data_IF_407681557564
#
_entry.id   IF_407681557564
#
_cell.length_a   1.000
_cell.length_b   1.000
_cell.length_c   1.000
_cell.angle_alpha   90.00
_cell.angle_beta   90.00
_cell.angle_gamma   90.00
#
_symmetry.space_group_name_H-M   'P 1'
#
loop_
_entity.id
_entity.type
_entity.pdbx_description
1 polymer ?
#
# COMPACT_ATOMS: atom_id res chain seq x y z
N UNK A 1 8.40 2.18 0.98
CA UNK A 1 8.50 1.84 -0.14
C UNK A 1 8.56 2.71 -0.95
N UNK A 2 10.12 3.20 -1.09
CA UNK A 2 9.95 4.45 -1.81
C UNK A 2 11.30 4.60 -2.63
N UNK A 3 10.88 4.23 -4.20
CA UNK A 3 12.26 4.15 -5.01
C UNK A 3 12.74 5.81 -5.27
N UNK A 4 13.80 6.09 -4.95
CA UNK A 4 14.12 7.40 -5.53
C UNK A 4 14.93 7.05 -7.10
N UNK A 5 14.56 7.37 -7.87
CA UNK A 5 14.96 7.47 -9.32
C UNK A 5 16.76 8.54 -9.58
N UNK A 6 17.22 8.16 -10.21
CA UNK A 6 18.09 9.05 -10.84
C UNK A 6 18.00 10.77 -10.79
N UNK A 7 17.05 11.21 -11.32
CA UNK A 7 16.44 12.21 -11.39
C UNK A 7 15.99 13.25 -10.23
N UNK A 8 16.10 12.28 -8.96
CA UNK A 8 15.64 12.67 -7.83
C UNK A 8 13.98 12.71 -7.40
N UNK A 9 13.50 11.91 -8.30
CA UNK A 9 11.85 11.78 -8.21
C UNK A 9 11.56 10.47 -7.02
N UNK A 10 10.73 11.36 -6.72
CA UNK A 10 10.14 9.85 -5.46
C UNK A 10 9.38 9.11 -5.87
N UNK A 11 9.19 7.68 -6.05
CA UNK A 11 8.19 7.06 -6.51
C UNK A 11 7.23 6.36 -5.32
N UNK A 12 6.16 6.32 -5.01
CA UNK A 12 5.69 5.64 -3.99
C UNK A 12 5.46 4.11 -4.90
N UNK A 13 5.90 3.25 -4.14
CA UNK A 13 6.22 1.62 -4.73
C UNK A 13 4.70 0.63 -4.35
N UNK A 14 4.02 1.06 -3.05
CA UNK A 14 3.00 0.19 -2.57
C UNK A 14 1.82 1.56 -2.40
N UNK A 15 0.51 0.41 -2.35
CA UNK A 15 -0.53 1.88 -1.93
C UNK A 15 -0.93 2.44 -0.57
N UNK A 16 -1.43 3.05 -0.50
CA UNK A 16 -1.46 3.97 0.67
C UNK A 16 -3.12 3.38 1.43
N UNK A 17 -2.90 2.78 2.85
CA UNK A 17 -4.24 2.46 3.38
C UNK A 17 -5.43 3.72 2.91
N UNK A 18 -7.02 3.07 2.84
CA UNK A 18 -7.27 4.33 2.43
C UNK A 18 -8.08 4.66 3.43
N UNK A 19 -8.01 4.44 4.48
CA UNK A 19 -8.94 4.11 5.80
C UNK A 19 -8.02 5.37 6.46
N UNK A 20 -9.33 6.50 6.92
CA UNK A 20 -9.09 7.48 8.02
C UNK A 20 -7.90 7.30 8.92
N UNK A 21 -8.30 6.33 9.65
CA UNK A 21 -7.59 6.14 10.93
C UNK A 21 -5.71 5.67 10.51
N UNK A 22 -6.11 5.57 8.97
CA UNK A 22 -4.46 4.81 8.27
C UNK A 22 -3.92 6.20 7.48
N UNK A 23 -4.12 7.08 7.13
CA UNK A 23 -3.69 7.86 6.32
C UNK A 23 -2.36 7.75 6.05
N UNK A 24 -1.85 8.82 5.80
CA UNK A 24 -0.73 8.73 4.62
C UNK A 24 0.11 8.39 5.71
N UNK A 25 1.38 7.19 4.53
CA UNK A 25 2.19 6.76 5.54
C UNK A 25 2.17 5.21 5.74
N UNK A 26 0.82 5.08 6.08
CA UNK A 26 0.46 3.44 5.84
C UNK A 26 0.24 2.89 5.11
N UNK A 27 1.88 2.05 4.58
CA UNK A 27 1.15 1.48 2.92
C UNK A 27 0.12 -0.15 3.44
N UNK A 28 -0.18 -0.74 2.41
CA UNK A 28 -0.76 -2.03 2.26
C UNK A 28 -0.09 -3.03 2.13
N UNK A 29 0.15 -3.78 2.43
CA UNK A 29 1.29 -5.14 2.04
C UNK A 29 0.40 -5.60 0.80
N UNK A 30 1.17 -5.81 0.15
CA UNK A 30 1.02 -6.68 -1.21
C UNK A 30 1.19 -8.17 -0.97
N UNK A 31 0.52 -8.93 -1.01
CA UNK A 31 0.17 -10.04 -1.08
C UNK A 31 -0.60 -10.51 -2.61
N UNK A 32 0.23 -12.36 -2.36
CA UNK A 32 -0.29 -13.07 -3.82
C UNK A 32 -1.90 -13.11 -4.25
N UNK A 33 -2.88 -13.05 -3.04
CA UNK A 33 -4.33 -13.08 -3.22
C UNK A 33 -5.12 -11.89 -2.81
N UNK A 34 -4.19 -10.70 -2.09
CA UNK A 34 -4.92 -9.47 -1.20
C UNK A 34 -3.49 -8.72 -0.72
N UNK A 35 -4.53 -7.75 -0.59
CA UNK A 35 -3.80 -6.80 0.01
C UNK A 35 -3.85 -6.49 1.25
N UNK A 36 -3.10 -6.13 2.74
CA UNK A 36 -2.99 -6.04 4.05
C UNK A 36 -2.85 -4.98 4.50
N UNK A 37 -3.51 -4.20 5.20
CA UNK A 37 -3.44 -3.04 5.87
C UNK A 37 -2.94 -3.63 7.73
N UNK A 38 -1.09 -3.54 7.97
CA UNK A 38 -1.05 -4.15 9.33
C UNK A 38 -1.60 -2.96 10.45
N UNK A 39 -2.24 -2.04 10.18
CA UNK A 39 -2.56 -1.21 11.25
C UNK A 39 -3.91 -1.18 11.78
N UNK A 40 -4.80 -1.31 10.46
CA UNK A 40 -6.41 -1.12 11.14
C UNK A 40 -7.16 -2.77 10.50
N UNK A 41 -6.21 -3.69 10.15
CA UNK A 41 -6.46 -5.08 9.67
C UNK A 41 -7.20 -5.10 8.74
N UNK A 42 -7.38 -3.86 7.95
CA UNK A 42 -7.84 -4.17 6.61
C UNK A 42 -7.59 -4.83 5.24
N UNK A 43 -8.27 -5.65 5.11
CA UNK A 43 -8.14 -7.02 3.98
C UNK A 43 -8.38 -6.79 2.59
N UNK A 44 -8.55 -6.13 1.63
CA UNK A 44 -8.28 -6.37 0.57
C UNK A 44 -8.39 -7.59 -0.59
N UNK A 45 -8.94 -8.36 -1.33
CA UNK A 45 -8.69 -9.74 -1.69
C UNK A 45 -9.01 -9.07 -3.34
N UNK A 46 -7.62 -9.36 -3.95
CA UNK A 46 -8.33 -9.61 -5.57
C UNK A 46 -9.35 -10.37 -6.23
N UNK A 47 -10.48 -10.31 -6.19
CA UNK A 47 -11.04 -10.87 -7.05
C UNK A 47 -10.59 -11.28 -8.25
N UNK A 48 -10.64 -12.18 -8.92
CA UNK A 48 -10.04 -12.89 -10.12
C UNK A 48 -11.50 -12.67 -11.42
N UNK A 49 -12.15 -11.92 -11.95
CA UNK A 49 -13.58 -11.81 -12.27
C UNK A 49 -12.60 -12.15 -13.83
#
# INVERSE_FOLDING_TARGET
YYKVDSDGKIERLRRECPSDTCGAGVFMAAMQDRQYCGRCHLTYVFDKQ
#
